data_IF_125207873247
#
_entry.id   IF_125207873247
#
_cell.length_a   1.000
_cell.length_b   1.000
_cell.length_c   1.000
_cell.angle_alpha   90.00
_cell.angle_beta   90.00
_cell.angle_gamma   90.00
#
_symmetry.space_group_name_H-M   'P 1'
#
loop_
_entity.id
_entity.type
_entity.pdbx_description
1 polymer ?
#
# COMPACT_ATOMS: atom_id res chain seq x y z
N UNK A 1 -22.22 24.02 -28.23
CA UNK A 1 -23.04 23.00 -28.20
C UNK A 1 -23.30 22.47 -26.63
N UNK A 2 -24.65 23.18 -26.53
CA UNK A 2 -24.98 22.81 -24.80
C UNK A 2 -25.22 21.17 -24.77
N UNK A 3 -25.45 20.53 -23.94
CA UNK A 3 -24.79 19.47 -23.37
C UNK A 3 -26.15 18.71 -23.08
N UNK A 4 -27.43 18.17 -23.32
CA UNK A 4 -28.65 17.64 -23.11
C UNK A 4 -28.08 17.21 -21.11
N UNK A 5 -29.61 18.18 -20.37
CA UNK A 5 -28.98 17.72 -19.04
C UNK A 5 -29.55 16.70 -18.52
N UNK A 6 -30.05 15.52 -19.30
CA UNK A 6 -29.80 14.27 -18.84
C UNK A 6 -28.72 13.67 -19.36
N UNK A 7 -27.79 13.66 -20.27
CA UNK A 7 -26.42 13.08 -20.53
C UNK A 7 -25.63 13.68 -19.28
N UNK A 8 -25.83 15.22 -19.04
CA UNK A 8 -25.00 15.99 -18.38
C UNK A 8 -24.79 15.00 -17.15
N UNK A 9 -26.47 15.59 -16.66
CA UNK A 9 -26.06 14.25 -14.93
C UNK A 9 -25.31 12.79 -14.97
N UNK A 10 -25.94 12.09 -16.33
CA UNK A 10 -25.14 10.86 -16.07
C UNK A 10 -23.86 11.12 -15.96
N UNK A 11 -23.16 11.97 -16.82
CA UNK A 11 -22.16 11.77 -17.06
C UNK A 11 -21.06 12.20 -15.69
N UNK A 12 -22.16 13.16 -15.20
CA UNK A 12 -21.42 13.68 -13.49
C UNK A 12 -21.29 12.79 -12.58
N UNK A 13 -22.68 12.04 -12.20
CA UNK A 13 -22.81 10.69 -11.86
C UNK A 13 -21.70 9.96 -12.64
N UNK A 14 -21.16 8.99 -12.91
CA UNK A 14 -20.39 8.40 -13.74
C UNK A 14 -18.78 8.97 -13.10
N UNK A 15 -18.61 10.08 -13.54
CA UNK A 15 -17.33 10.78 -12.90
C UNK A 15 -17.29 10.53 -11.56
N UNK A 16 -18.16 11.13 -10.91
CA UNK A 16 -18.60 11.44 -9.77
C UNK A 16 -17.85 9.95 -9.04
N UNK A 17 -18.70 8.87 -9.47
CA UNK A 17 -18.58 7.65 -8.79
C UNK A 17 -16.91 6.70 -9.07
N UNK A 18 -16.39 7.30 -10.58
CA UNK A 18 -15.15 7.12 -10.61
C UNK A 18 -14.59 7.38 -9.27
N UNK A 19 -14.54 8.79 -8.87
CA UNK A 19 -14.14 9.74 -8.10
C UNK A 19 -13.74 8.96 -6.39
N UNK A 20 -15.47 8.69 -6.39
CA UNK A 20 -15.31 8.27 -4.56
C UNK A 20 -14.35 6.48 -4.72
N UNK A 21 -14.93 5.99 -6.01
CA UNK A 21 -13.93 4.58 -5.71
C UNK A 21 -12.66 4.97 -5.72
N UNK A 22 -12.58 5.91 -6.49
CA UNK A 22 -10.67 5.97 -6.44
C UNK A 22 -9.91 6.44 -5.22
N UNK A 23 -10.97 7.79 -4.69
CA UNK A 23 -10.52 7.77 -3.27
C UNK A 23 -10.48 6.81 -1.88
N UNK A 24 -12.00 5.83 -2.26
CA UNK A 24 -12.12 4.87 -1.51
C UNK A 24 -10.55 3.86 -1.20
N UNK A 25 -10.42 3.34 -2.59
CA UNK A 25 -9.38 2.58 -3.08
C UNK A 25 -8.28 3.27 -2.38
N UNK A 26 -7.77 4.63 -2.47
CA UNK A 26 -6.74 5.59 -2.22
C UNK A 26 -6.63 4.74 -0.39
N UNK A 27 -7.40 5.29 0.08
CA UNK A 27 -7.40 4.74 2.09
C UNK A 27 -6.87 3.46 2.19
N UNK A 28 -7.75 2.95 1.29
CA UNK A 28 -7.14 1.14 1.84
C UNK A 28 -5.65 1.24 1.49
N UNK A 29 -4.71 1.99 -0.21
CA UNK A 29 -3.95 1.37 0.18
C UNK A 29 -2.99 2.30 0.85
N UNK A 30 -3.52 3.17 1.32
CA UNK A 30 -2.37 3.74 2.37
C UNK A 30 -2.43 3.65 3.46
N UNK A 31 -3.97 2.58 4.09
CA UNK A 31 -3.18 1.82 5.11
C UNK A 31 -3.27 0.32 4.95
N UNK A 32 -2.44 0.39 4.05
CA UNK A 32 -1.76 -1.11 3.60
C UNK A 32 -0.03 -0.75 3.27
N UNK A 33 0.18 0.96 3.11
CA UNK A 33 1.53 0.99 2.88
C UNK A 33 1.81 1.63 4.58
N UNK A 34 1.68 2.18 5.31
CA UNK A 34 1.47 2.02 6.95
C UNK A 34 1.70 0.83 7.54
N UNK A 35 0.97 0.05 7.53
CA UNK A 35 1.34 -1.41 7.92
C UNK A 35 2.46 -2.35 7.39
N UNK A 36 2.70 -1.80 6.24
CA UNK A 36 4.03 -2.42 5.68
C UNK A 36 5.20 -2.24 5.75
N UNK A 37 5.21 -0.42 5.98
CA UNK A 37 6.35 0.17 6.63
C UNK A 37 6.52 0.10 8.13
N UNK A 38 5.26 -0.41 8.46
CA UNK A 38 5.87 -0.91 10.43
C UNK A 38 6.20 -2.40 10.09
N UNK A 39 5.82 -3.28 9.06
CA UNK A 39 6.41 -4.39 9.54
C UNK A 39 7.86 -4.65 8.76
N UNK A 40 7.93 -3.43 7.62
CA UNK A 40 9.64 -3.59 7.57
C UNK A 40 10.74 -3.11 8.55
N UNK A 41 9.88 -1.87 9.39
CA UNK A 41 10.41 -1.01 10.51
C UNK A 41 10.88 -2.40 11.64
N UNK A 42 9.92 -3.61 11.57
CA UNK A 42 10.23 -4.16 12.97
C UNK A 42 11.04 -4.91 12.64
N UNK A 43 11.74 -5.82 11.19
CA UNK A 43 12.26 -6.52 10.55
C UNK A 43 13.35 -5.86 10.94
N UNK A 44 13.96 -4.88 10.23
CA UNK A 44 15.26 -4.11 10.43
C UNK A 44 15.62 -3.59 11.99
N UNK A 45 14.64 -3.81 13.17
CA UNK A 45 15.20 -4.03 14.11
C UNK A 45 15.18 -5.25 15.29
N UNK A 46 14.88 -5.87 14.08
CA UNK A 46 14.84 -7.24 14.71
C UNK A 46 16.17 -7.96 14.38
N UNK A 47 16.27 -7.37 13.11
CA UNK A 47 18.18 -7.84 12.24
C UNK A 47 19.39 -7.32 13.00
N UNK A 48 18.78 -6.28 13.37
CA UNK A 48 19.99 -5.22 14.37
C UNK A 48 20.14 -6.40 15.76
N UNK A 49 19.21 -6.36 16.20
CA UNK A 49 19.16 -6.99 17.39
C UNK A 49 19.52 -8.72 17.26
N UNK A 50 19.39 -9.25 15.95
CA UNK A 50 19.77 -10.78 16.36
C UNK A 50 21.57 -10.27 15.42
N UNK A 51 21.98 -9.01 14.52
CA UNK A 51 23.53 -8.91 14.83
C UNK A 51 24.29 -8.81 16.08
N UNK A 52 23.84 -8.02 16.94
CA UNK A 52 24.22 -7.77 18.35
C UNK A 52 24.60 -8.94 19.08
N UNK A 53 24.03 -10.18 18.82
CA UNK A 53 24.20 -11.49 19.63
C UNK A 53 25.03 -12.28 19.32
N UNK A 54 26.06 -12.84 20.28
CA UNK A 54 27.27 -14.27 19.90
C UNK A 54 26.48 -15.26 18.80
N UNK A 55 27.91 -15.17 17.94
CA UNK A 55 27.36 -16.50 17.02
C UNK A 55 26.61 -17.51 17.31
N UNK A 56 27.15 -17.99 18.25
CA UNK A 56 26.24 -19.53 18.92
C UNK A 56 25.03 -19.35 19.93
N UNK A 57 24.76 -18.17 19.72
CA UNK A 57 23.47 -17.71 20.61
C UNK A 57 22.10 -18.53 19.76
N UNK A 58 21.68 -19.39 21.09
CA UNK A 58 20.27 -20.10 20.63
C UNK A 58 18.82 -18.97 20.56
N UNK A 59 18.35 -19.26 19.23
CA UNK A 59 17.09 -18.51 19.24
C UNK A 59 16.19 -19.63 19.09
N UNK A 60 15.09 -18.52 20.13
CA UNK A 60 13.74 -19.60 19.61
C UNK A 60 12.99 -19.07 18.77
N UNK A 61 12.16 -19.62 17.87
CA UNK A 61 10.79 -19.02 16.95
C UNK A 61 10.02 -19.74 17.39
N UNK A 62 8.72 -18.50 17.71
CA UNK A 62 7.33 -18.98 18.00
C UNK A 62 6.17 -19.28 16.46
N UNK A 63 6.33 -20.74 16.78
CA UNK A 63 5.48 -21.62 15.75
C UNK A 63 4.18 -21.48 16.36
N UNK A 64 3.16 -20.84 15.86
CA UNK A 64 1.61 -21.08 16.84
C UNK A 64 1.70 -20.93 18.38
N UNK A 65 1.81 -22.21 19.25
CA UNK A 65 1.87 -22.24 20.77
C UNK A 65 3.09 -22.69 21.16
N UNK A 66 4.32 -22.80 20.42
CA UNK A 66 5.09 -23.17 20.84
C UNK A 66 6.35 -22.44 19.95
N UNK A 67 7.49 -23.23 20.81
CA UNK A 67 8.74 -22.05 20.62
C UNK A 67 9.95 -23.53 19.89
N UNK A 68 10.33 -23.07 18.93
CA UNK A 68 11.14 -24.21 18.03
C UNK A 68 12.73 -23.46 17.96
N UNK A 69 13.64 -24.51 18.08
CA UNK A 69 15.19 -23.72 18.53
C UNK A 69 15.51 -23.70 16.84
N UNK A 70 15.87 -22.51 16.25
CA UNK A 70 16.65 -22.42 15.06
C UNK A 70 17.87 -21.72 15.20
N UNK A 71 18.52 -21.74 14.28
CA UNK A 71 20.34 -21.39 14.07
C UNK A 71 19.75 -19.88 13.77
N UNK A 72 20.79 -18.55 13.87
CA UNK A 72 20.64 -17.33 14.19
C UNK A 72 21.04 -17.18 12.51
N UNK A 73 21.70 -17.93 12.00
CA UNK A 73 21.77 -17.76 10.05
C UNK A 73 20.36 -18.22 9.62
N UNK A 74 19.68 -18.95 10.10
CA UNK A 74 18.63 -19.38 9.36
C UNK A 74 17.19 -18.37 9.23
N UNK A 75 17.64 -17.74 10.45
CA UNK A 75 16.56 -16.36 11.15
C UNK A 75 16.89 -15.09 10.17
N UNK A 76 18.33 -15.23 10.09
CA UNK A 76 19.16 -13.96 9.54
C UNK A 76 18.21 -14.04 7.65
N UNK A 77 18.66 -15.19 7.29
CA UNK A 77 17.99 -15.69 5.79
C UNK A 77 16.59 -15.57 5.59
N UNK A 78 15.88 -15.75 6.56
CA UNK A 78 14.23 -15.70 6.25
C UNK A 78 14.34 -14.17 6.20
N UNK A 79 14.15 -13.58 7.54
CA UNK A 79 14.02 -12.29 7.25
C UNK A 79 14.86 -11.57 6.52
N UNK A 80 16.17 -11.76 5.86
CA UNK A 80 15.98 -10.42 4.73
C UNK A 80 15.14 -11.16 3.44
N UNK A 81 15.01 -12.30 3.37
CA UNK A 81 13.88 -12.27 2.33
C UNK A 81 12.56 -11.58 2.67
N UNK A 82 11.98 -11.91 3.70
CA UNK A 82 10.79 -11.08 3.73
C UNK A 82 11.24 -9.96 3.85
N UNK A 83 11.88 -8.76 4.09
CA UNK A 83 12.07 -7.28 4.10
C UNK A 83 12.49 -7.35 2.63
N UNK A 84 12.79 -8.40 1.65
CA UNK A 84 12.70 -7.86 -0.04
C UNK A 84 11.46 -8.57 -0.57
N UNK A 85 10.82 -9.55 -0.06
CA UNK A 85 9.12 -9.18 -0.57
C UNK A 85 8.82 -7.97 0.09
N UNK A 86 8.50 -7.66 1.20
CA UNK A 86 7.68 -6.55 1.80
C UNK A 86 8.46 -5.00 0.85
N UNK A 87 9.55 -4.84 0.75
CA UNK A 87 9.98 -4.39 -0.03
C UNK A 87 9.43 -4.13 -1.40
N UNK A 88 9.39 -5.00 -2.36
CA UNK A 88 8.78 -4.85 -3.64
C UNK A 88 7.02 -5.08 -3.81
N UNK A 89 6.31 -5.61 -2.36
CA UNK A 89 4.94 -4.82 -1.94
C UNK A 89 4.63 -3.20 -1.85
N UNK A 90 6.18 -2.67 -0.95
CA UNK A 90 5.86 -1.57 -0.74
C UNK A 90 6.49 -0.65 -2.63
N UNK A 91 7.00 -1.07 -3.56
CA UNK A 91 6.79 -0.69 -4.59
C UNK A 91 5.56 -0.36 -5.47
N UNK A 92 4.97 -1.81 -5.42
CA UNK A 92 3.82 -2.23 -5.94
C UNK A 92 2.19 -1.38 -5.40
N UNK A 93 2.38 -0.84 -4.14
CA UNK A 93 1.55 -0.32 -3.50
C UNK A 93 1.83 0.89 -4.01
N UNK A 94 3.52 1.59 -4.00
CA UNK A 94 3.16 3.38 -4.83
C UNK A 94 2.95 3.46 -5.54
N UNK A 95 3.55 2.38 -6.82
CA UNK A 95 2.42 2.46 -7.90
C UNK A 95 1.31 2.61 -7.64
N UNK A 96 0.29 1.64 -7.13
CA UNK A 96 -1.16 1.55 -6.93
C UNK A 96 -1.36 2.85 -6.38
N UNK A 97 -0.92 3.49 -5.61
CA UNK A 97 -1.38 5.00 -4.81
C UNK A 97 -1.26 5.92 -6.16
N UNK A 98 0.01 5.79 -6.82
CA UNK A 98 0.18 6.75 -7.75
C UNK A 98 -0.93 7.16 -9.16
N UNK A 99 -1.01 5.67 -9.39
CA UNK A 99 -2.04 5.07 -10.28
C UNK A 99 -3.70 6.20 -10.28
N UNK A 100 -4.13 5.55 -8.62
CA UNK A 100 -5.26 5.76 -8.22
C UNK A 100 -5.02 7.51 -7.75
N UNK A 101 -4.49 8.17 -7.52
CA UNK A 101 -4.28 9.75 -7.48
C UNK A 101 -4.42 10.33 -8.76
N UNK A 102 -3.56 9.77 -9.73
CA UNK A 102 -3.73 10.56 -11.05
C UNK A 102 -5.28 10.17 -11.29
N UNK A 103 -6.15 9.06 -11.27
CA UNK A 103 -7.34 8.93 -11.43
C UNK A 103 -8.27 9.66 -11.04
N UNK A 104 -8.07 10.08 -9.52
CA UNK A 104 -8.98 10.88 -9.18
C UNK A 104 -8.58 11.91 -9.30
N UNK A 105 -7.31 12.76 -9.62
CA UNK A 105 -7.14 14.26 -9.74
C UNK A 105 -7.99 14.17 -11.14
N UNK A 106 -7.81 13.24 -12.55
CA UNK A 106 -8.31 13.25 -13.15
C UNK A 106 -9.50 13.45 -13.53
N UNK A 107 -10.39 12.70 -13.29
CA UNK A 107 -11.61 12.60 -12.70
C UNK A 107 -12.23 13.76 -12.14
N UNK A 108 -11.67 14.80 -11.13
CA UNK A 108 -12.38 16.28 -10.48
C UNK A 108 -11.73 16.92 -11.80
N UNK A 109 -10.51 17.19 -12.44
CA UNK A 109 -10.39 17.73 -13.50
C UNK A 109 -11.39 17.67 -14.51
N UNK A 110 -11.76 16.57 -14.85
CA UNK A 110 -13.10 16.31 -15.81
C UNK A 110 -14.44 17.21 -15.57
N UNK A 111 -14.37 16.89 -14.19
CA UNK A 111 -15.83 17.34 -13.68
C UNK A 111 -16.09 18.77 -13.83
N UNK A 112 -14.73 19.30 -13.18
CA UNK A 112 -14.87 20.81 -13.46
C UNK A 112 -14.72 21.18 -15.00
N UNK A 113 -14.12 20.72 -15.84
CA UNK A 113 -14.21 21.24 -17.39
C UNK A 113 -15.56 20.91 -17.84
N UNK A 114 -16.24 20.05 -17.33
CA UNK A 114 -17.76 19.71 -17.79
C UNK A 114 -18.85 20.79 -17.51
N UNK A 115 -18.31 21.13 -15.75
CA UNK A 115 -19.21 22.53 -15.40
C UNK A 115 -18.97 23.59 -15.85
N UNK A 116 -17.50 23.87 -16.63
CA UNK A 116 -17.01 25.10 -17.10
C UNK A 116 -18.44 25.45 -18.13
N UNK A 117 -17.91 24.36 -19.25
CA UNK A 117 -18.61 24.42 -20.66
C UNK A 117 -20.27 24.14 -20.95
N UNK A 118 -21.27 23.96 -19.37
CA UNK A 118 -22.14 23.17 -19.88
C UNK A 118 -22.68 25.31 -18.84
N UNK A 119 -21.39 26.09 -18.08
CA UNK A 119 -22.39 26.97 -16.74
C UNK A 119 -22.28 28.43 -18.09
#
# INVERSE_FOLDING_TARGET
>A
MAIPNEKLQQLLQEISSKAQFAEQQLGIVNTQIVAKKRESRRLQLSDTEMDSLPKETPVYEGVGKMFVLTSTGDVKKRQAKEAEDIKKELLNLDKKQHYLETTFKNSQDHMKQILERSG
#
